data_IF_829805377862
#
_entry.id   IF_829805377862
#
_cell.length_a   1.000
_cell.length_b   1.000
_cell.length_c   1.000
_cell.angle_alpha   90.00
_cell.angle_beta   90.00
_cell.angle_gamma   90.00
#
_symmetry.space_group_name_H-M   'P 1'
#
loop_
_entity.id
_entity.type
_entity.pdbx_description
1 polymer ?
#
# COMPACT_ATOMS: atom_id res chain seq x y z
N UNK A 1 41.58 45.72 -25.38
CA UNK A 1 40.44 45.81 -26.50
C UNK A 1 40.19 44.28 -26.90
N UNK A 2 39.28 43.38 -26.57
CA UNK A 2 38.79 42.04 -26.80
C UNK A 2 38.60 41.37 -25.70
N UNK A 3 37.53 40.97 -25.01
CA UNK A 3 36.96 40.23 -24.51
C UNK A 3 36.53 39.29 -24.58
N UNK A 4 36.14 37.76 -24.50
CA UNK A 4 35.53 37.14 -25.43
C UNK A 4 34.74 35.82 -24.11
N UNK A 5 33.27 36.11 -24.61
CA UNK A 5 32.52 35.67 -23.62
C UNK A 5 32.46 33.98 -23.98
N UNK A 6 32.30 33.06 -23.31
CA UNK A 6 32.12 31.92 -24.01
C UNK A 6 30.62 31.62 -23.01
N UNK A 7 29.84 30.75 -24.26
CA UNK A 7 28.22 31.07 -23.90
C UNK A 7 28.70 29.47 -23.33
N UNK A 8 27.31 30.15 -21.70
CA UNK A 8 26.89 28.80 -20.91
C UNK A 8 25.21 28.52 -21.30
N UNK A 9 24.92 28.72 -22.12
CA UNK A 9 23.35 28.44 -22.64
C UNK A 9 22.54 26.70 -23.03
N UNK A 10 23.95 26.16 -23.64
CA UNK A 10 23.71 24.69 -23.80
C UNK A 10 22.82 23.33 -23.22
N UNK A 11 23.57 23.69 -22.16
CA UNK A 11 23.71 22.83 -20.91
C UNK A 11 21.91 22.70 -20.10
N UNK A 12 21.77 23.77 -19.85
CA UNK A 12 20.05 23.41 -19.51
C UNK A 12 19.06 23.44 -20.45
N UNK A 13 19.01 23.61 -21.47
CA UNK A 13 17.80 23.60 -22.52
C UNK A 13 18.33 22.05 -23.04
N UNK A 14 19.20 21.14 -22.43
CA UNK A 14 18.88 20.10 -22.58
C UNK A 14 18.77 19.04 -21.90
N UNK A 15 19.04 19.82 -20.43
CA UNK A 15 18.43 19.07 -18.93
C UNK A 15 16.95 19.23 -19.12
N UNK A 16 16.57 20.58 -19.73
CA UNK A 16 14.85 20.59 -19.69
C UNK A 16 14.11 20.13 -20.63
N UNK A 17 15.00 19.65 -21.73
CA UNK A 17 14.40 18.60 -22.95
C UNK A 17 14.53 17.39 -22.18
N UNK A 18 15.40 16.83 -21.71
CA UNK A 18 15.82 15.33 -21.37
C UNK A 18 14.05 15.30 -20.29
N UNK A 19 14.02 16.18 -19.36
CA UNK A 19 12.99 16.32 -17.80
C UNK A 19 11.16 15.81 -18.99
N UNK A 20 11.27 16.69 -19.91
CA UNK A 20 10.10 16.91 -20.46
C UNK A 20 10.02 15.65 -21.37
N UNK A 21 10.95 14.78 -21.75
CA UNK A 21 10.43 13.72 -22.60
C UNK A 21 10.36 12.99 -21.38
N UNK A 22 10.85 12.47 -20.43
CA UNK A 22 10.83 11.59 -19.57
C UNK A 22 9.46 11.75 -18.89
N UNK A 23 9.06 13.24 -18.34
CA UNK A 23 7.47 13.48 -18.24
C UNK A 23 7.06 12.96 -19.05
N UNK A 24 6.17 12.94 -20.34
CA UNK A 24 5.70 12.81 -21.01
C UNK A 24 5.82 11.18 -21.56
N UNK A 25 6.97 10.74 -21.47
CA UNK A 25 6.98 9.39 -21.36
C UNK A 25 6.16 8.18 -20.65
N UNK A 26 6.08 9.02 -19.18
CA UNK A 26 5.81 8.31 -18.22
C UNK A 26 4.37 8.93 -18.21
N UNK A 27 3.72 10.07 -18.35
CA UNK A 27 2.23 10.12 -18.93
C UNK A 27 2.14 9.23 -19.91
N UNK A 28 2.69 8.73 -20.95
CA UNK A 28 2.22 7.93 -21.90
C UNK A 28 1.88 6.44 -21.32
N UNK A 29 3.26 6.01 -20.46
CA UNK A 29 2.94 4.89 -19.98
C UNK A 29 2.07 5.16 -18.99
N UNK A 30 1.73 5.80 -18.12
CA UNK A 30 -0.08 5.93 -17.28
C UNK A 30 -1.42 5.55 -18.35
N UNK A 31 -1.30 6.24 -19.51
CA UNK A 31 -2.14 6.24 -20.64
C UNK A 31 -2.75 5.21 -21.30
N UNK A 32 -1.63 4.01 -21.39
CA UNK A 32 -1.37 2.58 -21.98
C UNK A 32 -1.81 1.73 -21.22
N UNK A 33 -1.83 1.96 -19.86
CA UNK A 33 -2.04 0.88 -18.66
C UNK A 33 -3.82 0.73 -18.40
N UNK A 34 -4.47 1.85 -18.80
CA UNK A 34 -6.01 2.13 -18.40
C UNK A 34 -6.69 1.47 -19.63
N UNK A 35 -6.85 1.08 -20.49
CA UNK A 35 -7.46 -0.08 -21.39
C UNK A 35 -7.78 -1.33 -21.33
N UNK A 36 -8.32 -1.75 -20.38
CA UNK A 36 -9.41 -2.71 -19.89
C UNK A 36 -10.89 -1.96 -19.54
N UNK A 37 -12.00 -2.37 -20.66
CA UNK A 37 -12.86 -1.64 -20.46
C UNK A 37 -13.21 -2.70 -18.64
N UNK A 38 -14.11 -2.10 -17.50
CA UNK A 38 -14.42 -3.00 -16.66
C UNK A 38 -15.62 -4.22 -16.91
N UNK A 39 -15.13 -4.83 -16.64
CA UNK A 39 -15.78 -6.23 -16.26
C UNK A 39 -16.84 -6.55 -15.45
N UNK A 40 -18.40 -6.12 -16.03
CA UNK A 40 -19.22 -6.08 -14.81
C UNK A 40 -19.50 -7.94 -13.89
N UNK A 41 -19.59 -7.71 -13.07
CA UNK A 41 -19.98 -9.45 -12.12
C UNK A 41 -21.38 -9.92 -12.35
N UNK A 42 -21.33 -10.78 -12.34
CA UNK A 42 -22.40 -11.76 -12.75
C UNK A 42 -23.38 -11.52 -11.21
N UNK A 43 -24.57 -11.94 -11.58
CA UNK A 43 -25.28 -11.67 -9.77
C UNK A 43 -24.85 -13.58 -9.38
N UNK A 44 -24.66 -14.18 -9.68
CA UNK A 44 -23.70 -15.40 -9.47
C UNK A 44 -22.57 -14.99 -8.80
N UNK A 45 -21.51 -14.63 -9.21
CA UNK A 45 -20.49 -14.07 -8.61
C UNK A 45 -20.20 -12.91 -7.47
N UNK A 46 -21.56 -12.23 -7.86
CA UNK A 46 -21.84 -11.33 -6.89
C UNK A 46 -22.11 -11.61 -5.55
N UNK A 47 -23.25 -12.66 -5.36
CA UNK A 47 -23.78 -13.73 -4.55
C UNK A 47 -22.73 -14.15 -3.95
N UNK A 48 -21.65 -14.68 -4.71
CA UNK A 48 -20.49 -15.53 -4.30
C UNK A 48 -19.53 -15.19 -3.20
N UNK A 49 -19.08 -13.66 -3.65
CA UNK A 49 -18.07 -12.78 -3.56
C UNK A 49 -18.67 -12.30 -1.89
N UNK A 50 -19.84 -12.06 -2.00
CA UNK A 50 -20.48 -11.33 -0.99
C UNK A 50 -20.60 -12.14 0.71
N UNK A 51 -20.66 -12.94 0.02
CA UNK A 51 -21.03 -14.38 0.49
C UNK A 51 -19.25 -14.67 1.70
N UNK A 52 -18.85 -14.68 0.83
CA UNK A 52 -17.09 -14.31 1.23
C UNK A 52 -16.43 -13.29 2.23
N UNK A 53 -17.17 -12.36 1.44
CA UNK A 53 -16.49 -11.31 1.96
C UNK A 53 -16.99 -11.31 3.48
N UNK A 54 -18.01 -11.56 3.60
CA UNK A 54 -18.82 -11.72 4.96
C UNK A 54 -18.38 -12.77 5.83
N UNK A 55 -17.58 -13.92 5.64
CA UNK A 55 -17.10 -14.65 6.55
C UNK A 55 -16.09 -13.55 7.35
N UNK A 56 -16.32 -14.26 8.68
CA UNK A 56 -14.65 -14.01 9.88
C UNK A 56 -13.43 -14.60 9.22
N UNK A 57 -12.42 -14.19 9.47
CA UNK A 57 -11.05 -14.50 9.25
C UNK A 57 -11.04 -16.05 10.44
N UNK A 58 -10.12 -16.94 9.87
CA UNK A 58 -9.43 -17.72 10.62
C UNK A 58 -8.99 -17.60 11.65
N UNK A 59 -9.15 -18.48 13.50
CA UNK A 59 -8.57 -17.93 14.47
C UNK A 59 -6.60 -17.95 14.40
N UNK A 60 -6.83 -18.64 13.11
CA UNK A 60 -5.06 -19.03 12.47
C UNK A 60 -4.05 -18.00 12.19
N UNK A 61 -5.22 -17.38 11.22
CA UNK A 61 -4.80 -16.20 10.25
C UNK A 61 -4.56 -14.76 11.46
N UNK A 62 -4.58 -14.79 12.21
CA UNK A 62 -4.76 -13.55 13.46
C UNK A 62 -3.08 -13.61 13.78
N UNK A 63 -2.45 -12.79 13.22
CA UNK A 63 -0.82 -12.39 14.30
C UNK A 63 -0.84 -11.44 15.39
N UNK A 64 -0.21 -11.73 16.49
CA UNK A 64 -0.40 -10.56 17.36
C UNK A 64 1.31 -10.03 17.79
N UNK A 65 0.91 -8.68 18.13
CA UNK A 65 2.30 -7.32 18.32
C UNK A 65 2.16 -6.84 19.89
N UNK A 66 3.45 -6.74 20.20
CA UNK A 66 2.81 -6.22 21.33
C UNK A 66 2.70 -4.82 21.02
N UNK A 67 1.82 -4.20 21.81
CA UNK A 67 1.23 -2.64 21.92
C UNK A 67 1.61 -2.11 23.39
N UNK A 68 1.10 -0.49 22.88
CA UNK A 68 1.44 0.26 24.46
C UNK A 68 0.59 -0.37 25.81
N UNK A 69 1.15 0.00 26.93
CA UNK A 69 0.51 -0.90 27.77
C UNK A 69 0.15 -2.18 28.31
N UNK A 70 1.03 -2.58 27.57
CA UNK A 70 1.27 -4.50 27.68
C UNK A 70 0.10 -4.76 26.76
N UNK A 71 -0.86 -4.45 25.93
CA UNK A 71 -1.92 -4.76 24.64
C UNK A 71 -1.33 -5.67 24.07
N UNK A 72 -1.91 -6.49 23.42
CA UNK A 72 -1.40 -7.32 22.20
C UNK A 72 -2.55 -6.43 21.03
N UNK A 73 -2.38 -6.06 20.04
CA UNK A 73 -2.68 -5.77 18.95
C UNK A 73 -2.80 -6.88 17.71
N UNK A 74 -3.76 -7.29 17.28
CA UNK A 74 -4.23 -8.27 16.27
C UNK A 74 -3.84 -7.42 14.84
N UNK A 75 -3.45 -8.26 14.14
CA UNK A 75 -2.76 -7.57 12.71
C UNK A 75 -2.92 -9.05 11.68
N UNK A 76 -3.28 -9.02 10.47
CA UNK A 76 -3.09 -10.02 9.68
C UNK A 76 -1.49 -9.54 8.69
N UNK A 77 -0.93 -10.58 8.37
CA UNK A 77 -0.03 -10.40 7.39
C UNK A 77 0.01 -10.11 5.78
N UNK A 78 0.70 -9.48 5.23
CA UNK A 78 0.40 -9.01 3.60
C UNK A 78 0.14 -9.84 3.14
N UNK A 79 0.90 -10.91 3.08
CA UNK A 79 0.94 -12.58 2.32
C UNK A 79 -0.36 -13.17 2.45
N UNK A 80 -1.06 -12.82 3.66
CA UNK A 80 -2.13 -14.08 4.13
C UNK A 80 -3.24 -12.71 3.46
N UNK A 81 -3.22 -11.48 3.60
CA UNK A 81 -4.27 -10.69 2.58
C UNK A 81 -4.27 -10.73 1.15
N UNK A 82 -3.14 -11.02 0.64
CA UNK A 82 -2.66 -11.23 -1.01
C UNK A 82 -3.58 -11.93 -1.09
N UNK A 83 -3.35 -13.26 -0.74
CA UNK A 83 -3.53 -14.74 -0.73
C UNK A 83 -5.17 -14.81 -1.08
N UNK A 84 -6.43 -14.11 -0.04
CA UNK A 84 -7.22 -14.04 0.71
C UNK A 84 -8.00 -13.30 -0.85
N UNK A 85 -7.73 -11.85 -1.13
CA UNK A 85 -7.80 -11.34 -2.38
C UNK A 85 -7.53 -11.85 -3.42
N UNK A 86 -6.65 -13.08 -3.32
CA UNK A 86 -6.89 -14.06 -5.18
C UNK A 86 -7.64 -15.42 -4.52
N UNK A 87 -7.90 -15.57 -3.63
CA UNK A 87 -8.62 -16.67 -3.49
C UNK A 87 -10.49 -15.82 -3.33
N UNK A 88 -10.80 -15.37 -3.27
CA UNK A 88 -11.95 -13.97 -3.46
C UNK A 88 -12.43 -13.02 -4.49
N UNK A 89 -11.61 -12.74 -5.00
CA UNK A 89 -11.79 -11.61 -6.22
C UNK A 89 -11.20 -12.57 -7.77
N UNK A 90 -10.21 -13.76 -7.64
CA UNK A 90 -9.10 -13.89 -8.58
C UNK A 90 -7.96 -13.50 -8.54
N UNK A 91 -7.04 -14.11 -9.39
CA UNK A 91 -5.67 -13.32 -9.85
C UNK A 91 -5.46 -11.83 -10.40
N UNK A 92 -6.84 -11.93 -11.51
CA UNK A 92 -7.07 -10.97 -12.23
C UNK A 92 -8.65 -10.41 -11.96
N UNK A 93 -9.19 -10.41 -10.93
CA UNK A 93 -10.37 -9.88 -10.22
C UNK A 93 -10.19 -8.85 -9.55
N UNK A 94 -8.64 -8.08 -9.43
CA UNK A 94 -8.31 -7.15 -8.84
C UNK A 94 -7.26 -6.48 -8.76
N UNK A 95 -6.57 -5.39 -8.82
CA UNK A 95 -5.13 -5.21 -8.82
C UNK A 95 -4.96 -3.68 -8.20
N UNK A 96 -3.96 -3.24 -7.45
CA UNK A 96 -3.53 -2.10 -6.32
C UNK A 96 -1.96 -1.46 -7.40
N UNK A 97 -2.68 -0.01 -6.65
CA UNK A 97 -1.86 1.03 -7.89
C UNK A 97 -1.54 1.71 -6.06
N UNK A 98 0.00 2.07 -6.21
CA UNK A 98 0.55 3.22 -5.20
C UNK A 98 0.09 4.38 -6.23
N UNK A 99 -0.88 5.57 -5.63
CA UNK A 99 -1.78 6.70 -6.27
C UNK A 99 -0.52 8.05 -5.46
N UNK A 100 -0.17 7.93 -4.21
CA UNK A 100 1.26 9.35 -3.88
C UNK A 100 1.72 8.33 -2.78
N UNK A 101 2.86 8.47 -2.74
CA UNK A 101 3.78 8.30 -1.50
C UNK A 101 4.74 9.95 -1.30
N UNK A 102 4.58 9.78 -0.15
CA UNK A 102 4.60 11.43 0.80
C UNK A 102 5.92 11.05 1.92
N UNK A 103 6.71 11.96 1.91
CA UNK A 103 7.50 12.12 2.98
C UNK A 103 7.72 12.74 3.95
N UNK A 104 7.18 12.38 5.39
CA UNK A 104 6.16 13.38 6.09
C UNK A 104 7.03 14.13 6.87
N UNK A 105 8.51 13.20 7.42
CA UNK A 105 9.81 14.02 8.17
C UNK A 105 10.74 13.12 7.98
N UNK A 106 11.84 13.52 7.62
CA UNK A 106 13.20 13.43 8.18
C UNK A 106 14.09 14.33 9.08
N UNK A 107 14.51 13.28 10.22
CA UNK A 107 15.42 13.84 11.25
C UNK A 107 16.50 13.41 11.18
N UNK A 108 18.23 14.10 10.82
CA UNK A 108 19.09 13.37 11.00
C UNK A 108 19.61 13.26 12.95
N UNK A 109 20.24 12.63 13.19
CA UNK A 109 20.25 11.48 14.59
C UNK A 109 22.04 11.54 14.32
N UNK A 110 22.41 12.49 15.51
CA UNK A 110 23.85 11.61 15.23
C UNK A 110 24.37 10.45 15.72
N UNK A 111 25.61 10.24 14.08
CA UNK A 111 26.12 8.77 13.57
C UNK A 111 25.99 8.68 12.87
N UNK A 112 25.37 9.68 11.74
CA UNK A 112 24.52 9.56 10.44
C UNK A 112 23.81 8.29 10.39
N UNK A 113 22.45 8.03 11.58
CA UNK A 113 21.31 7.58 11.32
C UNK A 113 20.00 8.35 11.15
N UNK A 114 19.33 8.28 10.80
CA UNK A 114 18.01 8.89 10.80
C UNK A 114 16.54 8.44 11.16
N UNK A 115 15.67 9.45 11.50
CA UNK A 115 14.02 8.91 12.06
C UNK A 115 13.27 9.40 10.28
N UNK A 116 12.56 8.31 9.69
CA UNK A 116 11.98 9.03 8.59
C UNK A 116 10.52 8.24 8.67
N UNK A 117 9.56 9.01 8.55
CA UNK A 117 8.17 8.94 8.30
C UNK A 117 7.61 8.88 6.90
N UNK A 118 6.99 7.93 6.53
CA UNK A 118 6.51 7.98 4.92
C UNK A 118 4.79 7.44 5.07
N UNK A 119 4.23 7.88 4.47
CA UNK A 119 3.23 7.73 3.98
C UNK A 119 2.69 7.45 2.74
N UNK A 120 1.65 6.33 2.42
CA UNK A 120 1.55 6.30 0.97
C UNK A 120 -0.29 6.30 0.91
N UNK A 121 -0.67 6.73 -0.07
CA UNK A 121 -2.07 6.27 -0.56
C UNK A 121 -1.99 5.04 -1.42
N UNK A 122 -2.98 4.07 -1.35
CA UNK A 122 -2.82 3.20 -2.57
C UNK A 122 -4.74 2.95 -2.47
N UNK A 123 -4.54 2.68 -4.08
CA UNK A 123 -5.96 1.92 -4.39
C UNK A 123 -6.16 0.79 -5.22
N UNK A 124 -7.02 -0.06 -4.62
CA UNK A 124 -7.45 -1.19 -5.32
C UNK A 124 -8.70 -0.92 -5.96
N UNK A 125 -8.51 -1.48 -6.90
CA UNK A 125 -9.29 -1.37 -7.89
C UNK A 125 -9.92 -2.76 -8.62
N UNK A 126 -11.19 -3.30 -8.47
CA UNK A 126 -11.54 -4.55 -8.76
C UNK A 126 -11.83 -4.57 -10.89
N UNK A 127 -12.28 -6.02 -11.37
CA UNK A 127 -12.35 -5.29 -12.46
C UNK A 127 -13.80 -5.15 -13.34
N UNK A 128 -14.64 -5.36 -11.77
CA UNK A 128 -15.72 -4.15 -12.28
C UNK A 128 -15.71 -2.21 -12.78
N UNK A 129 -14.73 -1.77 -12.10
CA UNK A 129 -14.04 -0.68 -11.93
C UNK A 129 -14.05 -0.23 -10.71
N UNK A 130 -14.75 -0.67 -9.61
CA UNK A 130 -14.69 -0.51 -8.13
C UNK A 130 -13.91 -0.39 -7.36
N UNK A 131 -13.54 0.76 -7.27
CA UNK A 131 -12.22 1.05 -6.29
C UNK A 131 -12.71 1.18 -4.65
N UNK A 132 -11.47 1.14 -3.82
CA UNK A 132 -10.75 1.80 -2.38
C UNK A 132 -9.91 2.19 -2.18
N UNK A 133 -9.87 3.10 -1.39
CA UNK A 133 -8.30 3.84 -1.37
C UNK A 133 -8.19 4.33 0.29
N UNK A 134 -7.35 3.69 1.14
CA UNK A 134 -6.94 4.30 2.32
C UNK A 134 -5.07 4.65 2.52
N UNK A 135 -4.99 5.07 3.42
CA UNK A 135 -3.15 5.54 3.12
C UNK A 135 -2.79 4.27 4.30
N UNK A 136 -1.28 3.99 4.01
CA UNK A 136 -0.81 3.59 4.70
C UNK A 136 0.63 4.28 5.44
N UNK A 137 0.80 3.38 6.81
CA UNK A 137 2.20 4.55 7.02
C UNK A 137 3.62 3.86 7.65
N UNK A 138 4.64 3.77 7.01
CA UNK A 138 6.07 3.34 7.62
C UNK A 138 6.95 4.11 8.25
N UNK A 139 7.66 3.88 9.31
CA UNK A 139 8.80 4.48 9.94
C UNK A 139 10.05 3.59 9.77
N UNK A 140 11.76 4.32 9.49
CA UNK A 140 12.65 3.97 9.77
C UNK A 140 13.18 4.88 10.99
N UNK A 141 13.41 3.61 12.22
CA UNK A 141 13.95 4.71 13.21
C UNK A 141 15.12 4.15 13.67
N UNK A 142 16.46 5.42 14.00
CA UNK A 142 17.84 4.99 14.22
C UNK A 142 18.41 3.98 13.10
N UNK A 143 18.71 4.03 11.59
CA UNK A 143 18.95 3.49 11.03
C UNK A 143 20.02 4.41 10.19
N UNK A 144 20.56 3.63 9.33
CA UNK A 144 21.53 4.87 7.84
C UNK A 144 20.50 5.04 6.94
N UNK A 145 20.40 6.14 6.38
CA UNK A 145 19.69 6.80 5.59
C UNK A 145 18.97 5.70 4.64
N UNK A 146 19.97 5.18 4.12
CA UNK A 146 19.15 4.46 2.37
C UNK A 146 18.41 3.49 3.15
N UNK A 147 18.26 2.52 4.39
CA UNK A 147 17.80 1.48 5.18
C UNK A 147 16.47 2.03 5.79
N UNK A 148 16.90 2.88 6.10
CA UNK A 148 15.57 3.73 6.51
C UNK A 148 14.45 4.39 5.28
N UNK A 149 14.76 4.80 4.73
CA UNK A 149 13.96 5.08 3.39
C UNK A 149 13.13 3.46 2.92
N UNK A 150 14.23 2.71 2.54
CA UNK A 150 13.68 1.08 2.57
C UNK A 150 12.68 0.90 2.98
N UNK A 151 13.23 0.48 4.58
CA UNK A 151 12.24 0.29 5.28
C UNK A 151 10.64 0.92 5.69
N UNK A 152 11.05 2.34 5.88
CA UNK A 152 10.08 2.82 5.76
C UNK A 152 8.56 2.62 4.49
N UNK A 153 9.17 2.97 3.19
CA UNK A 153 8.46 2.63 1.99
C UNK A 153 7.81 1.80 1.72
N UNK A 154 8.49 0.58 2.05
CA UNK A 154 7.98 -1.07 2.48
C UNK A 154 6.81 -1.42 3.27
N UNK A 155 6.94 -0.60 3.96
CA UNK A 155 6.11 -1.30 5.65
C UNK A 155 4.75 0.24 5.35
N UNK A 156 5.10 1.22 5.05
CA UNK A 156 3.96 1.95 4.10
C UNK A 156 3.15 1.49 3.29
N UNK A 157 3.80 0.88 2.41
CA UNK A 157 2.99 0.11 1.16
C UNK A 157 2.27 -1.02 1.37
N UNK A 158 2.99 -1.69 2.37
CA UNK A 158 2.30 -3.36 2.96
C UNK A 158 0.90 -2.41 3.55
N UNK A 159 1.39 -1.68 4.64
CA UNK A 159 0.57 -1.09 5.56
C UNK A 159 -1.00 -0.77 4.56
N UNK A 160 -1.06 0.00 3.44
CA UNK A 160 -1.69 0.48 2.81
C UNK A 160 -2.72 -0.28 2.18
N UNK A 161 -2.00 -1.34 1.42
CA UNK A 161 -2.68 -2.49 0.94
C UNK A 161 -3.51 -3.35 2.04
N UNK A 162 -3.10 -3.77 3.48
CA UNK A 162 -3.61 -4.48 4.48
C UNK A 162 -4.99 -3.56 4.69
N UNK A 163 -4.43 -2.45 4.78
CA UNK A 163 -5.84 -0.96 5.12
C UNK A 163 -7.13 -1.25 3.81
N UNK A 164 -6.22 -1.00 2.67
CA UNK A 164 -7.74 -0.78 1.25
C UNK A 164 -7.84 -1.92 1.32
N UNK A 165 -7.67 -3.15 1.55
CA UNK A 165 -8.54 -4.63 1.33
C UNK A 165 -9.15 -4.74 2.58
N UNK A 166 -9.00 -4.25 3.90
CA UNK A 166 -10.18 -4.74 4.83
C UNK A 166 -11.91 -4.00 4.64
N UNK A 167 -11.42 -3.13 3.75
CA UNK A 167 -12.60 -2.29 3.39
C UNK A 167 -13.49 -2.81 2.52
N UNK A 168 -13.13 -3.83 1.96
CA UNK A 168 -14.14 -4.76 1.13
C UNK A 168 -14.76 -5.93 1.73
N UNK A 169 -14.21 -5.89 3.25
CA UNK A 169 -15.18 -7.51 3.90
C UNK A 169 -14.65 -7.85 5.39
N UNK A 170 -15.23 -8.32 6.11
CA UNK A 170 -14.89 -9.24 7.33
C UNK A 170 -13.32 -10.40 7.27
N UNK A 171 -13.52 -10.96 6.53
CA UNK A 171 -12.33 -12.06 5.81
C UNK A 171 -11.29 -11.65 5.23
N UNK A 172 -11.34 -9.64 4.92
CA UNK A 172 -10.15 -9.85 4.38
C UNK A 172 -9.55 -8.58 5.73
N UNK A 173 -10.11 -8.70 6.51
CA UNK A 173 -9.23 -8.40 7.99
C UNK A 173 -10.20 -7.08 8.39
N UNK A 174 -11.51 -6.90 8.06
CA UNK A 174 -11.99 -5.92 9.27
C UNK A 174 -12.36 -6.60 10.41
N UNK A 175 -12.83 -8.25 10.43
CA UNK A 175 -13.03 -8.60 11.61
C UNK A 175 -11.74 -8.34 12.92
N UNK A 176 -10.98 -8.11 12.55
CA UNK A 176 -9.77 -8.47 13.51
C UNK A 176 -10.36 -6.46 14.85
N UNK A 177 -11.17 -5.56 13.88
CA UNK A 177 -11.55 -4.56 15.02
C UNK A 177 -12.65 -4.94 15.72
N UNK A 178 -13.23 -5.74 15.50
CA UNK A 178 -14.31 -6.26 16.32
C UNK A 178 -13.37 -6.99 17.67
N UNK A 179 -13.99 -6.12 18.32
CA UNK A 179 -14.01 -6.49 20.11
C UNK A 179 -14.28 -7.89 20.27
N UNK A 180 -15.48 -8.43 20.19
CA UNK A 180 -16.05 -9.73 20.18
C UNK A 180 -15.41 -10.78 19.53
N UNK A 181 -15.52 -10.79 18.17
CA UNK A 181 -14.18 -11.77 17.30
C UNK A 181 -13.21 -12.21 18.21
N UNK A 182 -12.68 -10.73 18.64
CA UNK A 182 -11.32 -11.19 19.39
C UNK A 182 -10.97 -12.10 20.53
N UNK A 183 -12.27 -11.44 21.11
CA UNK A 183 -12.12 -12.44 22.17
C UNK A 183 -12.83 -13.65 21.80
N UNK A 184 -13.55 -14.31 21.08
CA UNK A 184 -13.74 -15.76 20.50
C UNK A 184 -12.49 -15.43 19.67
N UNK A 185 -11.51 -15.84 19.48
CA UNK A 185 -10.10 -15.71 18.54
C UNK A 185 -9.73 -16.57 20.19
N UNK A 186 -9.03 -15.29 21.25
CA UNK A 186 -8.73 -15.75 21.93
C UNK A 186 -9.10 -16.87 22.86
N UNK A 187 -10.07 -16.92 23.04
CA UNK A 187 -10.80 -18.45 23.64
C UNK A 187 -10.52 -19.18 23.43
N UNK A 188 -10.39 -19.41 21.90
CA UNK A 188 -10.46 -20.56 20.86
C UNK A 188 -9.08 -21.01 21.23
N UNK A 189 -8.13 -20.60 21.20
CA UNK A 189 -6.18 -20.72 20.91
C UNK A 189 -5.73 -20.94 22.67
N UNK A 190 -6.98 -20.68 23.67
CA UNK A 190 -6.51 -21.62 24.69
C UNK A 190 -7.14 -23.13 25.11
N UNK A 191 -7.97 -23.58 24.37
CA UNK A 191 -8.49 -25.16 24.18
C UNK A 191 -7.87 -25.79 23.06
#
# INVERSE_FOLDING_TARGET
MFQTDIKTEDSKTSIQQVSHLVSSRLTSQEQLSSQCAPRPYTSEEEKTIQSHLNKKLDPHLVSYRPGPGHARIAYIEGRQAISLANDIFGFNGWSSSVKELTVDFVNEVPGGKVQVGVSVLLRITLKDGTYREDIGYGAGEFIKKADAFQKAKKEATTDALKRTLRSFGEILGNCIYDKQYLQEVANNRRR
#
